data_IF_644189988580
#
_entry.id   IF_644189988580
#
_cell.length_a   1.000
_cell.length_b   1.000
_cell.length_c   1.000
_cell.angle_alpha   90.00
_cell.angle_beta   90.00
_cell.angle_gamma   90.00
#
_symmetry.space_group_name_H-M   'P 1'
#
loop_
_entity.id
_entity.type
_entity.pdbx_description
1 polymer ?
#
# COMPACT_ATOMS: atom_id res chain seq x y z
N UNK A 1 -36.22 -29.91 -33.86
CA UNK A 1 -36.16 -28.31 -33.54
C UNK A 1 -35.96 -28.29 -31.96
N UNK A 2 -34.30 -27.50 -32.04
CA UNK A 2 -33.48 -27.70 -31.17
C UNK A 2 -33.86 -26.59 -30.85
N UNK A 3 -34.96 -26.02 -29.55
CA UNK A 3 -34.64 -24.63 -28.52
C UNK A 3 -33.63 -24.19 -28.39
N UNK A 4 -32.72 -22.95 -28.71
CA UNK A 4 -31.48 -22.34 -28.38
C UNK A 4 -31.88 -21.09 -27.13
N UNK A 5 -31.58 -21.64 -26.34
CA UNK A 5 -31.54 -21.06 -24.57
C UNK A 5 -30.51 -19.79 -25.02
N UNK A 6 -31.16 -18.40 -25.17
CA UNK A 6 -30.65 -17.07 -25.31
C UNK A 6 -30.00 -17.20 -23.88
N UNK A 7 -28.60 -16.29 -24.35
CA UNK A 7 -27.46 -16.32 -23.35
C UNK A 7 -28.09 -14.70 -22.55
N UNK A 8 -28.46 -15.23 -21.44
CA UNK A 8 -28.74 -13.37 -20.58
C UNK A 8 -27.20 -12.78 -20.51
N UNK A 9 -26.95 -11.47 -21.49
CA UNK A 9 -25.45 -10.81 -21.13
C UNK A 9 -25.92 -10.03 -20.00
N UNK A 10 -24.94 -10.93 -18.67
CA UNK A 10 -25.00 -9.35 -17.81
C UNK A 10 -25.08 -8.09 -17.65
N UNK A 11 -25.47 -6.98 -16.89
CA UNK A 11 -25.46 -5.75 -16.97
C UNK A 11 -24.44 -5.18 -16.74
N UNK A 12 -23.82 -3.74 -17.38
CA UNK A 12 -22.94 -3.20 -17.35
C UNK A 12 -22.12 -3.02 -16.13
N UNK A 13 -20.88 -2.55 -15.63
CA UNK A 13 -20.36 -2.76 -14.62
C UNK A 13 -20.97 -1.10 -14.17
N UNK A 14 -21.52 -1.16 -13.09
CA UNK A 14 -21.72 0.17 -12.39
C UNK A 14 -20.33 0.33 -11.86
N UNK A 15 -20.09 1.43 -12.17
CA UNK A 15 -18.35 1.80 -11.99
C UNK A 15 -18.49 2.14 -10.41
N UNK A 16 -17.78 1.03 -9.63
CA UNK A 16 -17.03 1.09 -8.44
C UNK A 16 -16.32 2.28 -8.56
N UNK A 17 -17.01 3.41 -7.85
CA UNK A 17 -16.47 5.02 -8.01
C UNK A 17 -14.77 5.15 -7.94
N UNK A 18 -14.61 5.12 -9.09
CA UNK A 18 -12.91 4.99 -9.38
C UNK A 18 -12.30 6.05 -9.10
N UNK A 19 -12.64 7.35 -8.19
CA UNK A 19 -12.45 7.70 -7.47
C UNK A 19 -13.08 8.16 -6.69
N UNK A 20 -13.10 7.41 -4.90
CA UNK A 20 -13.59 7.53 -3.57
C UNK A 20 -12.70 8.98 -3.71
N UNK A 21 -13.27 9.47 -3.53
CA UNK A 21 -13.07 11.63 -3.69
C UNK A 21 -11.90 11.50 -2.77
N UNK A 22 -11.10 11.82 -3.25
CA UNK A 22 -9.95 12.26 -2.21
C UNK A 22 -10.36 13.35 -1.28
N UNK A 23 -10.96 12.97 -0.53
CA UNK A 23 -11.79 14.21 0.53
C UNK A 23 -10.17 14.40 1.38
N UNK A 24 -9.95 15.69 0.86
CA UNK A 24 -8.75 16.02 1.62
C UNK A 24 -8.96 16.39 3.16
N UNK A 25 -8.87 15.39 3.79
CA UNK A 25 -9.03 15.35 5.40
C UNK A 25 -7.67 15.62 5.62
N UNK A 26 -7.88 17.12 6.14
CA UNK A 26 -6.60 18.11 6.21
C UNK A 26 -6.16 16.62 7.36
N UNK A 27 -5.03 15.66 7.23
CA UNK A 27 -3.92 15.10 8.10
C UNK A 27 -3.54 16.37 8.78
N UNK A 28 -4.36 16.29 9.74
CA UNK A 28 -3.71 17.36 11.40
C UNK A 28 -2.48 16.69 11.88
N UNK A 29 -1.36 17.54 11.10
CA UNK A 29 0.35 16.97 11.29
C UNK A 29 0.95 17.76 12.53
N UNK A 30 1.31 17.18 13.49
CA UNK A 30 1.07 17.80 15.28
C UNK A 30 3.05 18.55 15.05
N UNK A 31 2.36 19.76 15.85
CA UNK A 31 4.31 20.35 15.84
C UNK A 31 4.78 19.88 16.12
N UNK A 32 6.08 20.25 16.68
CA UNK A 32 6.68 19.67 17.51
C UNK A 32 6.71 19.61 19.29
N UNK A 33 5.86 20.75 19.30
CA UNK A 33 5.90 20.80 21.04
C UNK A 33 4.98 19.70 21.62
N UNK A 34 3.67 19.84 20.69
CA UNK A 34 2.28 18.72 20.64
C UNK A 34 2.82 17.19 20.45
N UNK A 35 3.69 16.99 20.02
CA UNK A 35 4.13 15.40 19.44
C UNK A 35 5.26 15.61 20.98
N UNK A 36 6.60 16.18 21.24
CA UNK A 36 7.23 15.89 22.07
C UNK A 36 5.95 16.45 23.50
N UNK A 37 4.84 17.04 24.18
CA UNK A 37 4.28 16.76 24.97
C UNK A 37 3.67 15.56 25.38
N UNK A 38 2.97 14.59 23.72
CA UNK A 38 2.18 13.47 23.90
C UNK A 38 3.42 12.10 23.83
N UNK A 39 4.27 12.36 23.06
CA UNK A 39 5.27 11.03 23.08
C UNK A 39 6.02 11.34 23.55
N UNK A 40 6.78 12.47 24.60
CA UNK A 40 8.26 12.56 24.59
C UNK A 40 8.27 11.34 26.15
N UNK A 41 7.97 10.45 26.37
CA UNK A 41 8.47 9.75 27.27
C UNK A 41 8.89 8.32 26.55
N UNK A 42 8.44 8.05 25.17
CA UNK A 42 9.00 6.84 24.16
C UNK A 42 10.25 7.51 24.27
N UNK A 43 11.04 6.06 24.37
CA UNK A 43 12.78 6.18 24.05
C UNK A 43 12.75 6.05 22.52
N UNK A 44 12.58 7.39 21.68
CA UNK A 44 12.39 7.59 20.15
C UNK A 44 12.81 9.17 20.04
N UNK A 45 13.71 9.17 19.08
CA UNK A 45 14.18 10.57 18.85
C UNK A 45 12.89 11.44 18.11
N UNK A 46 12.02 12.21 18.56
CA UNK A 46 10.81 12.47 17.95
C UNK A 46 11.32 12.79 17.06
N UNK A 47 12.79 14.12 17.19
CA UNK A 47 12.66 15.14 16.32
C UNK A 47 13.16 14.74 15.08
N UNK A 48 14.37 13.80 15.26
CA UNK A 48 15.11 12.80 14.09
C UNK A 48 14.09 12.53 13.20
N UNK A 49 13.24 11.32 13.90
CA UNK A 49 11.63 11.10 13.30
C UNK A 49 11.03 12.20 12.55
N UNK A 50 10.43 13.29 13.36
CA UNK A 50 10.17 14.38 12.48
C UNK A 50 10.88 14.70 11.17
N UNK A 51 12.54 15.24 11.06
CA UNK A 51 12.90 15.51 10.20
C UNK A 51 12.92 14.46 9.40
N UNK A 52 13.18 13.49 9.50
CA UNK A 52 13.37 12.09 8.19
C UNK A 52 12.01 12.14 7.58
N UNK A 53 10.65 12.31 8.16
CA UNK A 53 9.24 12.35 7.70
C UNK A 53 9.53 13.69 6.64
N UNK A 54 9.42 14.73 6.64
CA UNK A 54 9.46 15.58 6.24
C UNK A 54 10.46 15.67 5.54
N UNK A 55 11.63 15.08 4.96
CA UNK A 55 12.55 15.23 4.38
C UNK A 55 12.11 14.26 3.41
N UNK A 56 11.61 12.92 3.64
CA UNK A 56 11.28 12.30 2.75
C UNK A 56 9.69 12.78 1.96
N UNK A 57 8.81 13.48 2.67
CA UNK A 57 8.02 14.23 1.75
C UNK A 57 8.58 14.56 0.85
N UNK A 58 9.65 15.79 1.50
CA UNK A 58 10.78 17.01 0.51
C UNK A 58 10.62 16.41 -1.01
N UNK A 59 11.36 15.09 -0.92
CA UNK A 59 12.07 14.48 -1.82
C UNK A 59 10.79 13.82 -2.80
N UNK A 60 9.98 13.20 -2.29
CA UNK A 60 8.67 12.66 -2.75
C UNK A 60 8.14 13.96 -3.93
N UNK A 61 8.16 15.21 -3.11
CA UNK A 61 7.39 15.98 -3.80
C UNK A 61 8.41 16.62 -5.25
N UNK A 62 9.48 16.77 -4.68
CA UNK A 62 10.43 17.49 -5.93
C UNK A 62 10.68 16.48 -6.76
N UNK A 63 10.55 15.00 -6.54
CA UNK A 63 10.78 13.89 -7.65
C UNK A 63 8.92 14.15 -8.62
N UNK A 64 8.06 14.57 -7.93
CA UNK A 64 6.76 15.12 -8.53
C UNK A 64 6.69 16.06 -9.56
N UNK A 65 7.77 17.27 -8.93
CA UNK A 65 7.94 18.76 -9.84
C UNK A 65 8.80 18.12 -10.78
N UNK A 66 9.67 17.36 -10.98
CA UNK A 66 10.94 17.17 -12.00
C UNK A 66 10.37 16.14 -13.01
N UNK A 67 9.11 15.39 -12.30
CA UNK A 67 8.96 14.58 -13.65
C UNK A 67 7.94 15.35 -14.15
N UNK A 68 7.29 16.36 -13.71
CA UNK A 68 5.81 17.70 -14.29
C UNK A 68 4.67 16.92 -14.22
N UNK A 69 4.92 16.13 -12.77
CA UNK A 69 3.53 15.24 -12.10
C UNK A 69 2.78 16.17 -10.90
N UNK A 70 1.19 16.32 -11.09
CA UNK A 70 0.82 17.06 -10.23
C UNK A 70 1.10 16.50 -8.58
N UNK A 71 0.93 17.54 -8.13
CA UNK A 71 1.38 17.53 -6.62
C UNK A 71 0.45 16.37 -5.84
N UNK A 72 1.07 15.25 -5.01
CA UNK A 72 0.27 13.95 -4.53
C UNK A 72 0.09 13.42 -5.18
N UNK A 73 0.56 13.18 -6.11
CA UNK A 73 0.43 11.85 -7.40
C UNK A 73 1.30 11.14 -6.70
N UNK A 74 2.01 10.69 -6.05
CA UNK A 74 2.53 9.84 -5.34
C UNK A 74 2.73 9.96 -3.62
N UNK A 75 1.70 8.80 -2.86
CA UNK A 75 1.69 8.98 -1.97
C UNK A 75 2.98 7.98 -0.62
N UNK A 76 3.14 8.07 0.10
CA UNK A 76 3.95 7.56 1.10
C UNK A 76 3.51 6.43 1.85
N UNK A 77 3.67 5.14 1.55
CA UNK A 77 3.47 3.87 2.61
C UNK A 77 4.43 4.21 3.53
N UNK A 78 4.41 4.30 4.68
CA UNK A 78 5.32 4.25 5.91
C UNK A 78 5.63 2.68 6.43
N UNK A 79 6.96 2.02 5.87
CA UNK A 79 6.89 0.71 6.10
C UNK A 79 7.65 0.28 7.81
N UNK A 80 6.43 0.34 8.35
CA UNK A 80 6.53 -0.15 10.31
C UNK A 80 6.71 -1.54 10.13
N UNK A 81 7.35 -2.39 9.23
CA UNK A 81 8.16 -3.60 9.81
C UNK A 81 8.89 -3.44 10.77
N UNK A 82 8.85 -3.94 12.03
CA UNK A 82 10.13 -4.37 12.57
C UNK A 82 9.94 -3.28 14.32
N UNK A 83 8.65 -1.90 14.15
CA UNK A 83 8.16 -1.42 14.76
C UNK A 83 7.46 -1.76 15.75
N UNK A 84 7.63 -1.38 17.12
CA UNK A 84 6.61 -1.65 17.67
C UNK A 84 5.11 -1.04 17.72
N UNK A 85 4.24 -1.71 18.31
CA UNK A 85 3.04 -0.66 18.02
C UNK A 85 2.52 0.89 18.74
N UNK A 86 3.37 0.91 19.61
CA UNK A 86 3.71 2.14 20.36
C UNK A 86 4.20 3.60 19.83
N UNK A 87 5.63 2.90 18.77
CA UNK A 87 6.01 4.13 18.26
C UNK A 87 5.32 4.40 16.96
N UNK A 88 4.25 3.42 16.35
CA UNK A 88 3.69 4.29 14.84
C UNK A 88 2.95 5.32 15.43
N UNK A 89 2.28 5.64 16.65
CA UNK A 89 1.37 7.04 16.76
C UNK A 89 2.34 7.83 16.70
N UNK A 90 3.31 8.12 17.15
CA UNK A 90 4.08 9.20 16.24
C UNK A 90 4.23 9.63 14.85
N UNK A 91 3.84 8.37 13.90
CA UNK A 91 4.44 8.43 12.64
C UNK A 91 3.16 8.86 11.87
N UNK A 92 1.77 8.51 12.48
CA UNK A 92 0.31 8.95 12.07
C UNK A 92 0.73 10.40 12.78
N UNK A 93 0.53 11.00 13.61
CA UNK A 93 0.86 12.00 13.92
C UNK A 93 1.34 13.69 13.45
N UNK A 94 2.42 13.00 12.73
CA UNK A 94 3.31 13.12 11.74
C UNK A 94 2.63 13.68 9.98
N UNK A 95 1.54 12.34 10.66
CA UNK A 95 0.50 12.53 8.75
C UNK A 95 1.29 11.47 8.20
N UNK A 96 2.27 10.31 8.76
CA UNK A 96 2.48 9.52 7.51
C UNK A 96 1.58 8.15 8.54
N UNK A 97 0.31 8.46 8.09
CA UNK A 97 -1.01 7.48 7.89
C UNK A 97 -1.02 6.32 7.68
N UNK A 98 -0.56 6.05 6.26
CA UNK A 98 -0.85 5.02 5.35
C UNK A 98 0.80 4.01 6.06
N UNK A 99 0.09 2.73 6.75
CA UNK A 99 1.26 1.79 7.32
C UNK A 99 1.68 0.59 6.42
N UNK A 100 2.79 0.25 6.06
CA UNK A 100 2.28 -1.42 5.10
C UNK A 100 3.17 -2.25 6.19
N UNK A 101 3.12 -2.88 6.64
CA UNK A 101 3.27 -4.58 7.38
C UNK A 101 3.61 -5.48 6.14
N UNK A 102 5.04 -6.25 6.66
CA UNK A 102 5.30 -7.23 5.51
C UNK A 102 4.22 -8.62 6.04
N UNK A 103 4.12 -8.55 7.39
CA UNK A 103 3.45 -10.47 8.13
C UNK A 103 2.03 -9.79 8.51
N UNK A 104 1.51 -10.68 8.29
CA UNK A 104 -0.50 -10.83 8.55
C UNK A 104 -0.48 -10.45 9.73
N UNK A 105 0.43 -11.09 10.90
CA UNK A 105 0.03 -11.00 11.83
C UNK A 105 0.95 -10.03 13.07
N UNK A 106 1.63 -9.23 12.23
CA UNK A 106 1.83 -7.85 12.60
C UNK A 106 0.70 -6.68 12.30
N UNK A 107 -0.39 -6.95 11.16
CA UNK A 107 -1.49 -6.13 11.07
C UNK A 107 -2.66 -6.56 11.82
N UNK A 108 -2.57 -8.01 12.57
CA UNK A 108 -3.85 -8.42 13.04
C UNK A 108 -3.58 -8.14 15.00
N UNK A 109 -2.22 -7.95 15.09
CA UNK A 109 -1.74 -6.86 16.65
C UNK A 109 -1.70 -5.72 16.79
N UNK A 110 -1.24 -5.26 15.60
CA UNK A 110 -0.73 -3.54 15.63
C UNK A 110 -2.76 -2.79 15.27
N UNK A 111 -3.48 -3.04 14.28
CA UNK A 111 -4.22 -3.01 14.23
C UNK A 111 -5.39 -2.63 15.17
N UNK A 112 -5.89 -3.24 15.91
CA UNK A 112 -6.71 -3.15 16.97
C UNK A 112 -5.98 -2.70 18.11
N UNK A 113 -4.20 -2.46 18.46
CA UNK A 113 -3.64 -1.77 19.30
C UNK A 113 -3.79 -0.26 18.96
N UNK A 114 -3.77 -0.03 17.55
CA UNK A 114 -4.01 1.29 17.67
C UNK A 114 -5.44 1.88 17.23
N UNK A 115 -6.27 1.39 16.83
CA UNK A 115 -7.31 1.23 16.95
C UNK A 115 -7.92 2.34 18.12
N UNK A 116 -7.74 1.40 19.46
CA UNK A 116 -8.14 1.58 20.95
C UNK A 116 -7.01 2.72 21.53
N UNK A 117 -6.26 3.49 20.32
CA UNK A 117 -5.24 4.65 20.59
C UNK A 117 -5.82 5.97 20.96
N UNK A 118 -5.74 6.33 22.18
CA UNK A 118 -6.44 7.99 21.91
C UNK A 118 -5.25 8.79 22.90
N UNK A 119 -5.49 9.63 21.90
CA UNK A 119 -4.75 11.09 22.58
C UNK A 119 -5.13 11.77 23.98
N UNK A 120 -4.31 12.36 24.39
CA UNK A 120 -4.36 13.23 25.89
C UNK A 120 -6.40 13.85 25.74
N UNK A 121 -6.45 14.61 24.45
CA UNK A 121 -7.71 15.67 24.44
C UNK A 121 -8.74 14.57 23.94
N UNK A 122 -8.47 13.36 23.97
CA UNK A 122 -9.30 12.28 23.26
C UNK A 122 -9.14 11.91 21.75
N UNK A 123 -8.15 12.75 20.82
CA UNK A 123 -7.99 12.21 19.10
C UNK A 123 -7.94 11.18 19.44
N UNK A 124 -8.38 10.31 17.68
CA UNK A 124 -8.27 9.53 16.90
C UNK A 124 -7.24 9.64 16.07
N UNK A 125 -5.96 8.61 15.89
CA UNK A 125 -5.24 8.52 14.84
C UNK A 125 -5.91 7.69 13.72
N UNK A 126 -6.38 8.73 12.38
CA UNK A 126 -6.78 7.99 11.16
C UNK A 126 -5.50 6.97 10.86
N UNK A 127 -5.58 5.51 10.55
CA UNK A 127 -4.40 5.32 9.84
C UNK A 127 -4.89 4.30 8.80
N UNK A 128 -4.31 4.10 7.82
CA UNK A 128 -4.77 3.37 6.70
C UNK A 128 -3.64 2.39 6.62
N UNK A 129 -4.29 0.86 6.72
CA UNK A 129 -3.75 0.09 6.75
C UNK A 129 -3.39 -0.60 5.77
N UNK A 130 -2.18 -1.33 5.40
CA UNK A 130 -1.49 -2.01 3.72
C UNK A 130 -0.80 -3.02 4.30
N UNK A 131 -1.12 -4.38 3.56
CA UNK A 131 -0.13 -5.61 3.84
C UNK A 131 0.56 -5.61 2.28
N UNK A 132 2.09 -5.58 2.44
CA UNK A 132 3.12 -5.08 1.64
C UNK A 132 4.04 -6.39 0.79
N UNK A 133 3.64 -7.38 2.03
CA UNK A 133 4.40 -8.70 2.06
C UNK A 133 3.66 -9.62 1.50
N UNK A 134 4.12 -11.01 1.08
CA UNK A 134 3.64 -11.73 0.61
C UNK A 134 2.47 -12.48 1.52
N UNK A 135 1.38 -12.80 1.14
CA UNK A 135 -0.14 -13.18 1.57
C UNK A 135 -0.23 -14.71 1.51
N UNK A 136 -0.12 -15.65 2.54
CA UNK A 136 -0.41 -17.04 2.31
C UNK A 136 -2.26 -17.38 2.24
N UNK A 137 -2.82 -17.87 1.23
CA UNK A 137 -3.95 -17.66 1.48
C UNK A 137 -4.84 -18.61 2.75
N UNK A 138 -4.06 -19.39 3.70
CA UNK A 138 -4.78 -19.47 4.95
C UNK A 138 -4.70 -18.64 5.94
N UNK A 139 -3.79 -17.33 5.60
CA UNK A 139 -4.28 -15.65 6.20
C UNK A 139 -4.96 -15.46 5.63
N UNK A 140 -5.55 -15.29 4.87
CA UNK A 140 -6.13 -14.13 3.61
C UNK A 140 -7.36 -13.80 4.55
N UNK A 141 -8.27 -14.93 4.84
CA UNK A 141 -9.48 -14.74 5.70
C UNK A 141 -9.49 -13.64 6.76
N UNK A 142 -8.87 -13.65 7.60
CA UNK A 142 -8.59 -12.96 8.90
C UNK A 142 -7.70 -11.72 8.37
N UNK A 143 -6.81 -12.02 7.91
CA UNK A 143 -6.13 -10.10 6.91
C UNK A 143 -7.00 -9.01 6.14
N UNK A 144 -7.85 -10.24 5.03
CA UNK A 144 -8.71 -8.86 4.73
C UNK A 144 -9.60 -8.11 5.02
N UNK A 145 -10.31 -8.39 5.89
CA UNK A 145 -11.20 -7.22 6.63
C UNK A 145 -9.78 -6.27 7.21
N UNK A 146 -8.37 -6.15 7.59
CA UNK A 146 -7.85 -5.41 8.72
C UNK A 146 -7.00 -4.49 7.40
N UNK A 147 -7.33 -4.48 6.32
CA UNK A 147 -6.12 -3.73 5.73
C UNK A 147 -7.06 -2.56 4.67
N UNK A 148 -6.65 -2.01 3.97
CA UNK A 148 -7.47 -0.98 2.97
C UNK A 148 -6.46 -1.63 1.98
N UNK A 149 -5.30 -2.25 1.52
CA UNK A 149 -4.83 -2.69 0.39
C UNK A 149 -3.56 -3.84 1.04
N UNK A 150 -3.89 -4.49 -0.62
CA UNK A 150 -2.84 -5.91 -0.22
C UNK A 150 -2.06 -5.45 -1.60
N UNK A 151 -0.77 -5.42 -1.41
CA UNK A 151 0.17 -4.60 -2.37
C UNK A 151 0.75 -6.08 -2.94
N UNK A 152 0.80 -7.51 -2.32
CA UNK A 152 1.67 -8.73 -2.47
C UNK A 152 0.71 -9.55 -3.10
N UNK A 153 0.09 -9.48 -3.37
CA UNK A 153 -0.55 -10.77 -4.67
C UNK A 153 0.01 -11.34 -5.83
N UNK A 154 0.80 -12.72 -5.74
CA UNK A 154 1.38 -13.24 -6.43
C UNK A 154 1.09 -13.74 -7.26
N UNK A 155 0.17 -14.19 -7.48
CA UNK A 155 -0.55 -15.56 -8.06
C UNK A 155 -2.24 -15.72 -8.51
N UNK A 156 -2.40 -15.95 -9.32
CA UNK A 156 -4.25 -16.52 -9.52
C UNK A 156 -4.97 -17.14 -8.38
N UNK A 157 -4.02 -18.25 -7.86
CA UNK A 157 -4.64 -18.89 -7.25
C UNK A 157 -4.72 -17.81 -5.78
N UNK A 158 -3.96 -16.85 -5.21
CA UNK A 158 -4.26 -16.32 -3.65
C UNK A 158 -5.34 -15.45 -4.18
N UNK A 159 -5.51 -14.88 -5.79
CA UNK A 159 -6.47 -13.45 -6.14
C UNK A 159 -7.61 -14.18 -6.13
N UNK A 160 -8.26 -15.32 -6.92
CA UNK A 160 -9.07 -16.23 -6.91
C UNK A 160 -9.74 -16.62 -5.18
N UNK A 161 -8.92 -16.94 -4.48
CA UNK A 161 -8.86 -17.16 -3.30
C UNK A 161 -9.70 -15.60 -2.43
N UNK A 162 -9.39 -14.80 -2.47
CA UNK A 162 -9.63 -13.25 -2.13
C UNK A 162 -10.63 -12.48 -2.71
N UNK A 163 -11.16 -13.02 -3.76
CA UNK A 163 -12.19 -12.97 -4.31
C UNK A 163 -13.20 -13.73 -3.95
N UNK A 164 -13.11 -14.72 -3.79
CA UNK A 164 -13.95 -15.98 -2.84
C UNK A 164 -14.31 -15.05 -1.31
N UNK A 165 -13.06 -14.68 -1.25
CA UNK A 165 -13.34 -14.14 0.40
C UNK A 165 -14.53 -12.90 0.65
N UNK A 166 -13.78 -12.31 -0.24
CA UNK A 166 -14.86 -10.68 -0.98
C UNK A 166 -16.05 -10.75 -0.86
N UNK A 167 -16.51 -12.16 -2.06
CA UNK A 167 -17.66 -11.88 -2.22
C UNK A 167 -18.70 -12.68 -0.89
N UNK A 168 -18.06 -13.27 -0.07
CA UNK A 168 -19.11 -13.76 1.50
C UNK A 168 -18.92 -12.94 2.28
N UNK A 169 -17.89 -11.59 2.07
CA UNK A 169 -17.82 -10.36 3.48
C UNK A 169 -19.50 -9.66 2.46
N UNK A 170 -19.92 -9.33 1.47
CA UNK A 170 -20.25 -8.58 0.71
C UNK A 170 -22.27 -8.65 1.35
N UNK A 171 -22.26 -10.40 1.46
CA UNK A 171 -23.75 -10.69 1.76
C UNK A 171 -23.70 -10.98 3.12
N UNK A 172 -22.74 -10.30 3.87
CA UNK A 172 -23.32 -10.02 5.97
C UNK A 172 -23.14 -8.98 6.44
N UNK A 173 -23.16 -8.19 5.68
CA UNK A 173 -22.87 -6.27 5.83
C UNK A 173 -23.61 -5.89 7.13
N UNK A 174 -22.75 -5.98 7.96
CA UNK A 174 -22.88 -4.95 9.15
C UNK A 174 -21.25 -3.97 9.37
N UNK A 175 -20.97 -4.26 8.93
CA UNK A 175 -18.92 -4.25 8.97
C UNK A 175 -18.96 -2.92 8.07
N UNK A 176 -18.36 -1.55 8.87
CA UNK A 176 -18.14 -0.40 8.89
C UNK A 176 -16.89 0.09 7.70
N UNK A 177 -16.31 -0.94 7.29
CA UNK A 177 -14.98 -0.73 6.14
C UNK A 177 -15.07 -1.28 5.12
N UNK A 178 -14.82 -0.57 3.84
CA UNK A 178 -14.75 -0.99 2.86
C UNK A 178 -13.34 -2.54 2.13
N UNK A 179 -14.03 -3.42 1.47
CA UNK A 179 -13.35 -4.54 1.25
C UNK A 179 -11.72 -3.81 0.66
N UNK A 180 -10.55 -4.77 0.79
CA UNK A 180 -9.60 -4.24 0.67
C UNK A 180 -9.18 -4.27 -1.17
N UNK A 181 -8.69 -3.33 -1.16
CA UNK A 181 -8.21 -3.26 -2.45
C UNK A 181 -6.83 -4.33 -3.04
N UNK A 182 -6.58 -4.68 -4.10
CA UNK A 182 -5.03 -5.42 -4.64
C UNK A 182 -4.33 -4.54 -5.61
N UNK A 183 -3.10 -4.91 -5.34
CA UNK A 183 -2.40 -5.07 -6.56
C UNK A 183 -1.70 -6.22 -6.87
N UNK A 184 -1.06 -6.67 -8.03
CA UNK A 184 -0.93 -7.37 -8.43
C UNK A 184 0.82 -7.85 -8.62
N UNK A 185 1.19 -8.42 -8.04
CA UNK A 185 2.77 -8.32 -7.89
C UNK A 185 3.83 -8.98 -9.34
N UNK A 186 4.34 -8.34 -9.79
CA UNK A 186 5.29 -8.41 -10.31
C UNK A 186 6.61 -8.82 -10.67
N UNK A 187 7.63 -9.67 -10.97
CA UNK A 187 8.69 -10.10 -10.52
C UNK A 187 9.09 -10.03 -12.13
N UNK A 188 10.16 -8.30 -12.05
CA UNK A 188 10.94 -7.74 -12.97
C UNK A 188 12.33 -7.56 -12.71
N UNK A 189 12.89 -8.33 -11.63
CA UNK A 189 13.97 -8.46 -11.49
C UNK A 189 14.69 -9.22 -12.11
N UNK A 190 14.36 -10.35 -12.42
CA UNK A 190 14.80 -11.43 -13.09
C UNK A 190 15.21 -12.42 -12.06
N UNK A 191 15.25 -12.52 -10.92
CA UNK A 191 15.55 -13.33 -9.73
C UNK A 191 14.52 -14.32 -9.38
N UNK A 192 15.23 -15.36 -9.73
CA UNK A 192 14.06 -16.57 -9.75
C UNK A 192 13.21 -16.99 -7.89
N UNK A 193 14.27 -16.22 -7.45
CA UNK A 193 13.80 -16.49 -5.54
C UNK A 193 12.54 -15.28 -5.40
N UNK A 194 12.32 -14.88 -5.95
CA UNK A 194 11.01 -13.45 -5.71
C UNK A 194 9.75 -13.61 -6.21
N UNK A 195 9.00 -13.91 -5.30
CA UNK A 195 7.55 -13.24 -5.59
C UNK A 195 7.21 -12.66 -6.72
N UNK A 196 6.16 -13.51 -7.24
CA UNK A 196 5.01 -12.39 -8.31
C UNK A 196 5.30 -12.81 -9.69
N UNK A 197 4.13 -12.99 -10.41
CA UNK A 197 4.00 -12.91 -11.68
C UNK A 197 5.15 -12.14 -12.52
N UNK A 198 5.59 -13.51 -13.64
CA UNK A 198 6.47 -12.63 -14.68
C UNK A 198 5.55 -11.85 -15.35
N UNK A 199 6.19 -10.95 -16.44
CA UNK A 199 5.37 -10.42 -17.29
C UNK A 199 4.39 -10.94 -18.12
N UNK A 200 4.73 -12.46 -18.72
CA UNK A 200 4.20 -13.18 -19.66
C UNK A 200 3.17 -13.90 -19.15
N UNK A 201 3.49 -14.83 -17.54
CA UNK A 201 2.25 -14.69 -17.13
C UNK A 201 0.99 -14.41 -16.60
N UNK A 202 1.50 -12.75 -16.08
CA UNK A 202 0.53 -12.07 -15.79
C UNK A 202 -0.71 -11.75 -17.04
N UNK A 203 0.09 -11.63 -18.47
CA UNK A 203 -0.27 -11.47 -19.49
C UNK A 203 -1.42 -12.63 -20.04
N UNK A 204 -0.86 -14.17 -19.23
CA UNK A 204 -1.30 -14.76 -19.79
C UNK A 204 -2.26 -14.94 -18.90
N UNK A 205 -3.11 -14.83 -17.94
CA UNK A 205 -3.76 -15.18 -16.57
C UNK A 205 -5.20 -13.60 -17.07
N UNK A 206 -4.75 -12.56 -18.11
CA UNK A 206 -5.50 -11.23 -18.30
C UNK A 206 -7.03 -11.28 -18.53
N UNK A 207 -7.50 -12.55 -19.12
CA UNK A 207 -9.09 -12.63 -18.99
C UNK A 207 -9.70 -13.30 -17.64
N UNK A 208 -8.70 -14.27 -16.96
CA UNK A 208 -9.29 -14.79 -16.03
C UNK A 208 -9.19 -14.00 -15.09
N UNK A 209 -8.28 -12.80 -14.60
CA UNK A 209 -8.03 -11.86 -13.96
C UNK A 209 -9.08 -11.12 -13.94
N UNK A 210 -9.77 -10.42 -15.28
CA UNK A 210 -10.78 -9.84 -15.55
C UNK A 210 -11.98 -10.21 -15.08
N UNK A 211 -12.14 -11.56 -14.50
CA UNK A 211 -13.29 -12.18 -14.85
C UNK A 211 -13.61 -12.56 -13.16
N UNK A 212 -12.65 -11.88 -12.15
CA UNK A 212 -13.21 -11.80 -11.06
C UNK A 212 -13.89 -10.35 -10.71
N UNK A 213 -15.04 -10.57 -9.66
CA UNK A 213 -15.73 -9.55 -9.66
C UNK A 213 -16.15 -8.92 -8.24
N UNK A 214 -15.88 -9.33 -7.23
CA UNK A 214 -15.68 -9.08 -5.88
C UNK A 214 -14.48 -8.15 -5.14
N UNK A 215 -13.46 -9.14 -5.59
CA UNK A 215 -11.66 -8.22 -5.08
C UNK A 215 -12.11 -6.61 -6.11
N UNK A 216 -11.36 -5.76 -5.87
CA UNK A 216 -11.21 -4.54 -6.25
C UNK A 216 -9.76 -4.61 -7.01
N UNK A 217 -9.00 -4.79 -8.07
CA UNK A 217 -7.96 -4.76 -8.84
C UNK A 217 -7.79 -3.44 -8.75
N UNK A 218 -6.48 -2.92 -8.41
CA UNK A 218 -6.11 -1.45 -8.65
C UNK A 218 -5.23 -1.23 -9.52
N UNK A 219 -4.02 -2.07 -9.24
CA UNK A 219 -3.25 -1.76 -10.18
C UNK A 219 -1.79 -2.90 -9.86
N UNK A 220 -0.34 -2.49 -10.23
CA UNK A 220 0.66 -3.23 -10.22
C UNK A 220 1.55 -3.36 -9.15
N UNK A 221 2.62 -3.79 -8.22
CA UNK A 221 3.57 -3.84 -7.75
C UNK A 221 4.51 -4.19 -7.68
N UNK A 222 5.99 -3.90 -7.88
CA UNK A 222 6.67 -4.49 -7.94
C UNK A 222 8.26 -4.00 -7.32
N UNK A 223 9.06 -4.68 -6.95
CA UNK A 223 10.47 -4.41 -6.01
C UNK A 223 11.37 -4.57 -7.15
N UNK A 224 12.42 -3.67 -7.21
CA UNK A 224 13.68 -3.27 -7.72
C UNK A 224 14.56 -4.35 -7.72
N UNK A 225 15.59 -4.85 -8.14
CA UNK A 225 16.30 -5.72 -7.95
C UNK A 225 17.51 -5.57 -6.44
N UNK A 226 17.55 -6.59 -5.67
CA UNK A 226 18.48 -5.63 -4.22
C UNK A 226 20.17 -4.95 -4.57
N UNK A 227 20.61 -4.16 -3.85
CA UNK A 227 21.42 -3.27 -4.14
C UNK A 227 21.43 -2.46 -5.58
N UNK A 228 19.98 -1.63 -5.68
CA UNK A 228 19.79 -0.81 -7.14
C UNK A 228 19.76 0.12 -6.52
N UNK A 229 20.21 1.23 -6.86
CA UNK A 229 20.46 2.83 -6.87
C UNK A 229 18.93 3.56 -7.71
N UNK A 230 19.12 4.78 -7.78
CA UNK A 230 18.16 5.52 -8.43
C UNK A 230 18.18 5.26 -9.98
N UNK A 231 19.33 5.16 -10.29
CA UNK A 231 19.73 5.19 -12.18
C UNK A 231 19.11 3.07 -12.41
N UNK A 232 19.76 2.48 -12.06
CA UNK A 232 19.56 1.15 -11.81
C UNK A 232 17.80 0.64 -12.07
N UNK A 233 17.54 0.62 -10.96
CA UNK A 233 16.00 1.02 -10.31
C UNK A 233 15.03 1.40 -11.44
N UNK A 234 15.60 2.29 -11.89
CA UNK A 234 14.37 3.41 -13.14
C UNK A 234 13.81 1.96 -14.24
N UNK A 235 14.68 1.45 -15.15
CA UNK A 235 14.16 1.00 -16.09
C UNK A 235 12.83 -0.09 -15.82
N UNK A 236 13.42 -0.74 -14.17
CA UNK A 236 12.02 -1.71 -13.75
C UNK A 236 11.06 -1.08 -13.48
N UNK A 237 10.73 0.03 -13.19
CA UNK A 237 9.76 0.92 -12.89
C UNK A 237 9.36 1.28 -14.07
N UNK A 238 9.74 1.79 -15.27
CA UNK A 238 9.69 1.77 -16.41
C UNK A 238 8.87 0.58 -16.77
N UNK A 239 9.46 -0.33 -17.13
CA UNK A 239 8.49 -1.64 -18.08
C UNK A 239 7.36 -1.56 -16.82
N UNK A 240 7.55 -1.87 -15.57
CA UNK A 240 6.11 -1.88 -15.09
C UNK A 240 5.04 -1.35 -14.72
N UNK A 241 5.21 0.42 -15.42
CA UNK A 241 4.33 1.31 -16.15
C UNK A 241 3.70 0.35 -17.04
N UNK A 242 4.54 0.49 -18.49
CA UNK A 242 4.30 -0.13 -19.56
C UNK A 242 3.54 -1.54 -19.50
N UNK A 243 4.23 -2.59 -18.71
CA UNK A 243 3.35 -3.65 -17.92
C UNK A 243 1.49 -3.69 -17.75
N UNK A 244 1.50 -2.48 -17.01
CA UNK A 244 0.40 -1.97 -16.29
C UNK A 244 -0.61 -1.29 -17.80
N UNK A 245 -0.22 -0.23 -18.35
CA UNK A 245 -0.85 -0.18 -19.28
C UNK A 245 -1.44 -1.22 -20.72
N UNK A 246 -0.61 -1.62 -20.96
CA UNK A 246 -0.61 -2.92 -21.90
C UNK A 246 -1.45 -4.04 -20.76
N UNK A 247 -1.55 -4.68 -19.39
CA UNK A 247 -2.40 -5.24 -19.13
C UNK A 247 -3.71 -4.63 -18.70
N UNK A 248 -4.12 -3.29 -18.39
CA UNK A 248 -4.91 -2.59 -18.58
C UNK A 248 -5.78 -2.44 -19.88
N UNK A 249 -5.41 -2.53 -21.17
CA UNK A 249 -5.82 -2.88 -22.31
C UNK A 249 -6.19 -4.45 -22.35
N UNK A 250 -5.36 -5.17 -21.83
CA UNK A 250 -5.52 -6.82 -22.41
C UNK A 250 -7.10 -7.30 -21.09
N UNK A 251 -7.06 -6.79 -19.83
CA UNK A 251 -7.72 -6.99 -19.62
C UNK A 251 -8.75 -6.21 -19.32
N UNK A 252 -9.31 -4.65 -19.62
CA UNK A 252 -10.13 -3.82 -19.91
C UNK A 252 -10.52 -3.38 -17.86
N UNK A 253 -8.93 -3.52 -16.53
CA UNK A 253 -9.65 -3.17 -15.91
C UNK A 253 -8.45 -2.02 -15.69
N UNK A 254 -9.26 -1.11 -14.89
CA UNK A 254 -8.43 -0.05 -14.46
C UNK A 254 -7.40 0.47 -13.30
N UNK A 255 -6.43 0.50 -13.45
CA UNK A 255 -5.02 -0.03 -12.66
C UNK A 255 -4.79 1.64 -12.49
N UNK A 256 -5.14 2.39 -11.58
CA UNK A 256 -4.26 3.82 -11.33
C UNK A 256 -2.96 3.51 -10.38
N UNK A 257 -3.05 2.22 -9.83
CA UNK A 257 -2.09 2.19 -9.07
C UNK A 257 -0.73 1.67 -9.31
N UNK A 258 0.36 2.37 -9.66
CA UNK A 258 1.82 1.61 -9.37
C UNK A 258 3.00 1.79 -8.19
N UNK A 259 2.57 0.22 -7.57
CA UNK A 259 3.02 0.44 -6.08
C UNK A 259 4.78 0.38 -6.46
N UNK A 260 5.73 0.95 -6.65
CA UNK A 260 6.73 0.81 -6.65
C UNK A 260 7.69 2.05 -5.75
N UNK A 261 9.36 1.69 -5.53
CA UNK A 261 9.95 2.26 -4.70
C UNK A 261 9.91 2.33 -3.69
N UNK A 262 10.68 2.07 -2.86
CA UNK A 262 11.85 1.80 -1.42
C UNK A 262 12.68 2.83 -1.27
N UNK A 263 13.25 3.16 0.11
CA UNK A 263 14.05 3.79 0.70
C UNK A 263 15.26 4.08 -0.42
N UNK A 264 15.55 3.50 -1.00
CA UNK A 264 17.06 4.09 -1.73
C UNK A 264 16.62 4.21 -3.32
N UNK A 265 15.59 4.43 -3.77
CA UNK A 265 15.03 4.27 -4.93
C UNK A 265 13.86 4.85 -5.56
N UNK A 266 13.06 5.54 -4.35
CA UNK A 266 11.88 6.21 -4.37
C UNK A 266 11.83 7.35 -5.37
N UNK A 267 12.58 8.06 -5.44
CA UNK A 267 12.68 9.20 -6.13
C UNK A 267 12.44 8.70 -7.60
N UNK A 268 13.41 8.00 -8.19
CA UNK A 268 13.22 7.36 -9.42
C UNK A 268 11.92 6.64 -9.59
N UNK A 269 11.11 5.76 -8.65
CA UNK A 269 9.92 5.39 -8.32
C UNK A 269 9.05 6.22 -9.07
N UNK A 270 8.68 7.83 -8.33
CA UNK A 270 8.04 8.57 -8.82
C UNK A 270 7.74 9.05 -9.54
N UNK A 271 9.76 9.53 -10.29
CA UNK A 271 9.63 9.66 -11.95
C UNK A 271 9.45 9.06 -12.74
N UNK A 272 9.38 7.59 -12.75
CA UNK A 272 8.80 6.71 -13.55
C UNK A 272 7.24 6.24 -13.06
N UNK A 273 6.67 6.83 -12.40
CA UNK A 273 5.02 6.91 -12.60
C UNK A 273 4.24 6.37 -11.19
N UNK A 274 5.13 5.97 -10.59
CA UNK A 274 5.06 5.66 -8.56
C UNK A 274 3.48 6.10 -8.35
N UNK A 275 2.64 5.64 -7.91
CA UNK A 275 1.78 6.27 -7.19
C UNK A 275 1.97 6.35 -5.96
N UNK A 276 2.51 4.77 -5.32
CA UNK A 276 2.87 4.33 -4.23
C UNK A 276 4.06 4.13 -3.80
N UNK A 277 5.09 4.60 -2.66
CA UNK A 277 6.32 4.28 -2.55
C UNK A 277 6.61 4.13 -1.20
N UNK A 278 7.11 2.86 -0.64
CA UNK A 278 6.77 2.07 0.54
C UNK A 278 8.29 2.37 1.23
N UNK A 279 8.70 3.61 2.56
CA UNK A 279 9.88 3.70 2.65
C UNK A 279 10.04 3.24 4.16
N UNK A 280 10.71 2.67 4.85
CA UNK A 280 11.51 2.06 5.39
C UNK A 280 12.08 2.64 6.19
N UNK A 281 13.29 2.59 5.76
CA UNK A 281 14.43 3.09 7.04
C UNK A 281 15.06 4.57 6.28
N UNK A 282 14.80 4.97 5.29
CA UNK A 282 14.75 6.75 5.54
C UNK A 282 13.82 6.90 6.35
N UNK A 283 12.99 6.50 7.19
CA UNK A 283 12.19 7.18 7.96
C UNK A 283 12.56 6.94 9.53
N UNK A 284 13.82 6.43 9.22
CA UNK A 284 14.28 5.86 10.72
C UNK A 284 15.33 6.04 10.77
N UNK A 285 16.47 6.53 9.99
CA UNK A 285 17.94 6.77 9.91
C UNK A 285 18.32 7.29 10.50
N UNK A 286 18.83 7.09 11.81
CA UNK A 286 19.93 7.73 12.85
C UNK A 286 18.42 8.10 14.04
N UNK A 287 17.47 7.81 14.00
CA UNK A 287 16.36 7.48 15.10
C UNK A 287 17.08 7.02 16.30
N UNK A 288 18.02 7.41 16.96
CA UNK A 288 18.24 6.51 18.23
C UNK A 288 17.13 6.57 19.04
N UNK A 289 17.84 5.35 20.14
CA UNK A 289 16.36 4.69 21.29
C UNK A 289 17.13 5.70 22.21
N UNK A 290 16.44 7.18 22.57
CA UNK A 290 16.78 7.77 24.00
C UNK A 290 16.82 6.47 25.15
N UNK A 291 17.58 7.08 26.04
CA UNK A 291 17.43 6.01 26.93
C UNK A 291 16.16 6.44 27.73
N UNK A 292 15.50 5.97 28.49
CA UNK A 292 14.73 6.30 29.60
C UNK A 292 15.18 7.18 30.15
N UNK A 293 14.38 8.27 31.10
CA UNK A 293 14.19 9.07 31.35
C UNK A 293 14.80 8.48 32.85
N UNK A 294 15.56 8.99 33.57
CA UNK A 294 15.84 8.95 34.69
C UNK A 294 14.66 9.15 35.75
N UNK A 295 14.40 8.01 36.82
CA UNK A 295 13.30 8.53 37.78
C UNK A 295 14.27 8.64 38.36
#
# INVERSE_FOLDING_TARGET
MTQATAATTPPPRDALDPAGSAASTSVVVWDRDRLQSVFGTLPLDLERLRANVAMVRGKIAEAESRAGRPAGSARLVAVTKYWPAEWLAPLAALGADTFGENHPQAVWSKVPALASWRGPDGEILTIHWHLIGHLQSNKARRTLPMVEMIHGVDSLKLLKTLDQLAANVGTATTTSHPLARVCLQVNLSGEASKHGWSAEGLMADAQEIAALRSISIVGLMTMAALGTDTRTARPTFEALRELRDRFAQASGLTLPELSMGMSNDYEAAVEAGSTLVRIGSALIEGVALQAPPSV
#
